data_IF_304256400250
#
_entry.id   IF_304256400250
#
_cell.length_a   1.000
_cell.length_b   1.000
_cell.length_c   1.000
_cell.angle_alpha   90.00
_cell.angle_beta   90.00
_cell.angle_gamma   90.00
#
_symmetry.space_group_name_H-M   'P 1'
#
loop_
_entity.id
_entity.type
_entity.pdbx_description
1 polymer ?
#
# COMPACT_ATOMS: atom_id res chain seq x y z
N UNK A 1 -14.11 -4.18 -10.68
CA UNK A 1 -14.31 -3.65 -9.69
C UNK A 1 -13.71 -4.78 -8.73
N UNK A 2 -12.91 -5.44 -8.71
CA UNK A 2 -12.48 -6.14 -7.18
C UNK A 2 -10.97 -5.82 -7.24
N UNK A 3 -10.58 -5.82 -8.94
CA UNK A 3 -8.76 -4.97 -9.04
C UNK A 3 -9.04 -3.27 -8.70
N UNK A 4 -9.66 -2.71 -8.15
CA UNK A 4 -9.95 -1.39 -7.31
C UNK A 4 -9.84 -0.40 -9.09
N UNK A 5 -9.93 -1.04 -10.56
CA UNK A 5 -10.33 -0.37 -11.65
C UNK A 5 -11.47 0.33 -11.94
N UNK A 6 -12.58 -0.11 -11.20
CA UNK A 6 -14.07 0.37 -11.58
C UNK A 6 -14.36 1.09 -10.21
N UNK A 7 -15.19 1.84 -10.16
CA UNK A 7 -15.85 2.55 -8.31
C UNK A 7 -16.52 1.42 -8.03
N UNK A 8 -17.73 1.12 -9.15
CA UNK A 8 -19.37 0.10 -8.84
C UNK A 8 -19.27 -0.66 -9.92
N UNK A 9 -20.24 -1.64 -9.87
CA UNK A 9 -20.12 -2.58 -10.83
C UNK A 9 -21.53 -1.95 -11.36
N UNK A 10 -21.94 -1.52 -11.42
CA UNK A 10 -23.24 -1.04 -11.97
C UNK A 10 -23.92 -0.46 -13.51
N UNK A 11 -22.50 -0.13 -14.01
CA UNK A 11 -22.43 -0.08 -15.93
C UNK A 11 -21.09 -0.40 -16.06
N UNK A 12 -21.97 -0.77 -17.50
CA UNK A 12 -20.47 -1.58 -18.45
C UNK A 12 -19.70 0.03 -19.08
N UNK A 13 -20.53 1.22 -19.14
CA UNK A 13 -19.77 1.95 -19.53
C UNK A 13 -18.20 2.43 -19.12
N UNK A 14 -18.72 2.04 -17.74
CA UNK A 14 -17.28 2.65 -16.96
C UNK A 14 -16.13 1.83 -16.78
N UNK A 15 -16.40 0.80 -18.29
CA UNK A 15 -14.99 0.12 -18.06
C UNK A 15 -14.38 0.51 -19.53
N UNK A 16 -15.47 1.44 -21.02
CA UNK A 16 -14.76 2.22 -21.72
C UNK A 16 -13.91 3.47 -21.05
N UNK A 17 -13.67 4.04 -20.16
CA UNK A 17 -13.19 4.95 -19.55
C UNK A 17 -12.11 4.29 -18.49
N UNK A 18 -12.09 3.04 -18.64
CA UNK A 18 -10.39 2.38 -17.71
C UNK A 18 -9.31 3.07 -18.63
N UNK A 19 -8.52 3.71 -17.98
CA UNK A 19 -7.05 4.22 -18.72
C UNK A 19 -6.13 3.10 -18.09
N UNK A 20 -4.99 3.39 -18.63
CA UNK A 20 -3.33 2.58 -18.00
C UNK A 20 -3.34 3.43 -16.43
N UNK A 21 -3.56 4.44 -16.39
CA UNK A 21 -3.11 5.28 -15.33
C UNK A 21 -3.95 4.63 -14.01
N UNK A 22 -5.35 3.90 -14.06
CA UNK A 22 -5.76 3.25 -12.85
C UNK A 22 -5.49 2.13 -12.58
N UNK A 23 -4.28 1.51 -13.61
CA UNK A 23 -3.46 0.13 -13.22
C UNK A 23 -2.55 1.01 -12.21
N UNK A 24 -1.94 1.89 -13.03
CA UNK A 24 -0.89 2.33 -11.49
C UNK A 24 -1.01 3.22 -10.67
N UNK A 25 -2.05 3.31 -10.36
CA UNK A 25 -2.46 4.01 -9.31
C UNK A 25 -3.03 2.58 -8.29
N UNK A 26 -2.99 1.31 -8.98
CA UNK A 26 -3.22 0.16 -8.26
C UNK A 26 -2.24 -0.51 -7.73
N UNK A 27 -0.52 0.09 -8.22
CA UNK A 27 0.38 -0.42 -7.72
C UNK A 27 0.42 -0.27 -6.34
N UNK A 28 1.38 -1.67 -5.62
CA UNK A 28 1.46 -1.44 -4.11
C UNK A 28 2.22 0.03 -3.83
N UNK A 29 3.57 0.53 -4.16
CA UNK A 29 3.91 2.13 -3.87
C UNK A 29 2.75 3.05 -4.08
N UNK A 30 1.79 3.27 -4.86
CA UNK A 30 1.15 4.71 -4.82
C UNK A 30 -0.32 4.09 -3.78
N UNK A 31 -0.38 2.66 -3.48
CA UNK A 31 -1.31 2.80 -2.76
C UNK A 31 -0.43 2.95 -1.26
N UNK A 32 0.52 2.68 -1.14
CA UNK A 32 1.25 3.11 0.07
C UNK A 32 1.16 4.44 0.48
N UNK A 33 1.36 4.96 -0.35
CA UNK A 33 1.65 6.76 -0.20
C UNK A 33 -0.38 7.05 -0.22
N UNK A 34 -0.80 6.52 -0.59
CA UNK A 34 -2.56 7.09 -0.25
C UNK A 34 -2.89 6.51 0.93
N UNK A 35 -2.47 5.27 1.90
CA UNK A 35 -2.84 5.36 3.23
C UNK A 35 -1.47 5.92 3.86
N UNK A 36 -1.14 6.73 3.62
CA UNK A 36 -0.07 7.24 4.31
C UNK A 36 0.99 6.73 5.26
N UNK A 37 0.81 5.45 4.79
CA UNK A 37 2.33 4.42 5.35
C UNK A 37 4.07 4.97 4.39
N UNK A 38 3.75 5.77 3.32
CA UNK A 38 5.53 6.60 2.90
C UNK A 38 5.09 8.18 2.55
N UNK A 39 5.66 9.09 2.99
CA UNK A 39 5.27 10.35 2.18
C UNK A 39 5.84 10.24 0.46
N UNK A 40 6.86 10.09 0.12
CA UNK A 40 6.80 10.38 -1.39
C UNK A 40 6.73 8.54 -2.31
N UNK A 41 6.26 8.62 -2.97
CA UNK A 41 6.52 7.80 -3.68
C UNK A 41 7.59 6.43 -4.00
N UNK A 42 9.04 7.74 -4.62
CA UNK A 42 9.94 6.91 -4.23
C UNK A 42 11.06 6.86 -2.61
N UNK A 43 10.17 7.31 -1.82
CA UNK A 43 10.04 6.57 -0.14
C UNK A 43 9.73 4.73 -0.20
N UNK A 44 8.35 5.12 -0.80
CA UNK A 44 7.43 3.48 -0.86
C UNK A 44 7.97 2.28 -1.51
N UNK A 45 8.96 2.99 -3.21
CA UNK A 45 9.39 2.00 -3.71
C UNK A 45 10.72 1.47 -2.82
N UNK A 46 11.36 2.57 -2.07
CA UNK A 46 12.68 1.99 -1.05
C UNK A 46 12.39 0.67 -0.33
N UNK A 47 11.25 1.19 0.58
CA UNK A 47 11.14 0.54 1.71
C UNK A 47 10.15 -1.02 0.93
N UNK A 48 9.87 -0.98 -0.12
CA UNK A 48 9.33 -2.38 -0.55
C UNK A 48 10.75 -3.15 -1.26
N UNK A 49 11.49 -2.55 -2.01
CA UNK A 49 12.37 -3.41 -2.48
C UNK A 49 13.33 -3.96 -1.34
N UNK A 50 13.97 -3.24 -0.28
CA UNK A 50 13.71 -3.31 1.11
C UNK A 50 13.44 -4.82 1.34
N UNK A 51 11.93 -5.02 1.20
CA UNK A 51 10.98 -5.76 2.19
C UNK A 51 10.73 -5.70 3.27
N UNK A 52 10.53 -4.46 3.38
CA UNK A 52 9.85 -3.83 4.57
C UNK A 52 8.44 -4.28 4.99
N UNK A 53 7.99 -4.52 3.45
CA UNK A 53 6.17 -4.94 3.00
C UNK A 53 5.85 -6.25 2.82
N UNK A 54 4.70 -6.27 3.67
CA UNK A 54 4.00 -7.46 3.33
C UNK A 54 2.71 -7.05 3.37
N UNK A 55 2.51 -8.24 2.46
CA UNK A 55 0.40 -8.35 2.26
C UNK A 55 0.04 -9.96 2.99
N UNK A 56 -0.52 -9.51 4.46
CA UNK A 56 -1.08 -10.65 5.03
C UNK A 56 0.50 -11.63 5.56
N UNK A 57 0.72 -12.49 5.17
CA UNK A 57 1.81 -13.45 5.66
C UNK A 57 2.82 -13.65 4.56
N UNK A 58 2.27 -12.77 3.31
CA UNK A 58 3.62 -12.94 2.08
C UNK A 58 4.21 -11.69 1.91
N UNK A 59 5.63 -11.83 1.72
CA UNK A 59 6.59 -10.31 1.68
C UNK A 59 6.75 -10.47 0.35
N UNK A 60 6.70 -8.78 0.21
CA UNK A 60 6.28 -8.36 -1.20
C UNK A 60 7.90 -7.60 -1.58
N UNK A 61 8.52 -8.09 -2.57
CA UNK A 61 9.78 -7.29 -2.74
C UNK A 61 9.28 -6.44 -3.98
N UNK A 62 8.43 -6.72 -5.10
CA UNK A 62 7.88 -6.27 -5.96
C UNK A 62 7.02 -4.53 -6.58
N UNK A 63 7.83 -3.59 -6.73
CA UNK A 63 6.94 -2.53 -6.87
C UNK A 63 5.88 -2.54 -7.87
N UNK A 64 6.04 -3.35 -9.13
CA UNK A 64 5.34 -3.30 -10.21
C UNK A 64 4.01 -4.33 -9.43
N UNK A 65 4.13 -4.98 -8.25
CA UNK A 65 3.12 -5.53 -7.77
C UNK A 65 1.42 -5.08 -7.44
N UNK A 66 0.31 -5.47 -7.97
CA UNK A 66 -0.95 -5.11 -8.38
C UNK A 66 -1.65 -5.53 -6.94
N UNK A 67 -2.02 -4.13 -6.87
CA UNK A 67 -3.01 -4.45 -5.28
C UNK A 67 -4.59 -4.02 -6.02
N UNK A 68 -5.33 -5.74 -5.00
CA UNK A 68 -6.67 -5.33 -5.46
C UNK A 68 -7.41 -4.85 -4.07
N UNK A 69 -8.38 -4.55 -4.21
CA UNK A 69 -9.51 -4.23 -3.25
C UNK A 69 -9.08 -4.77 -1.43
N UNK A 70 -9.42 -6.08 -1.83
CA UNK A 70 -9.50 -7.17 -0.58
C UNK A 70 -8.27 -7.00 0.13
N UNK A 71 -7.03 -7.01 -0.60
CA UNK A 71 -5.59 -7.52 -0.26
C UNK A 71 -5.45 -6.41 0.24
N UNK A 72 -5.79 -4.34 0.07
CA UNK A 72 -4.94 -3.14 0.20
C UNK A 72 -5.16 -3.57 1.71
N UNK A 73 -6.15 -3.88 2.48
CA UNK A 73 -6.34 -3.45 3.94
C UNK A 73 -5.50 -4.44 4.68
N UNK A 74 -4.82 -5.67 4.18
CA UNK A 74 -3.41 -6.66 4.72
C UNK A 74 -2.33 -5.70 4.60
N UNK A 75 -2.21 -5.05 3.90
CA UNK A 75 -0.66 -4.38 3.79
C UNK A 75 0.08 -3.69 5.40
N UNK A 76 1.05 -4.27 5.62
CA UNK A 76 2.09 -3.73 6.72
C UNK A 76 3.07 -3.73 6.79
N UNK A 77 3.85 -3.34 7.57
CA UNK A 77 5.26 -3.68 7.46
C UNK A 77 5.39 -4.93 8.68
N UNK A 78 6.76 -5.23 7.73
CA UNK A 78 7.19 -6.88 8.36
C UNK A 78 8.09 -6.46 9.90
N UNK A 79 7.56 -7.53 10.42
CA UNK A 79 7.65 -7.68 11.77
C UNK A 79 9.12 -7.48 12.43
N UNK A 80 9.95 -7.93 11.34
CA UNK A 80 11.63 -7.27 11.67
C UNK A 80 11.80 -5.97 10.54
N UNK A 81 10.91 -4.91 10.38
CA UNK A 81 11.39 -4.01 10.01
C UNK A 81 12.12 -2.88 11.34
N UNK A 82 12.86 -2.20 10.61
CA UNK A 82 13.43 -1.11 11.23
C UNK A 82 12.38 -0.18 11.57
N UNK A 83 11.94 0.57 10.58
CA UNK A 83 10.48 1.20 10.21
C UNK A 83 9.38 1.16 11.33
N UNK A 84 9.34 -0.63 11.08
CA UNK A 84 8.25 -0.58 12.50
C UNK A 84 8.69 -0.19 13.71
N UNK A 85 9.64 -0.63 14.29
CA UNK A 85 10.39 -0.64 15.53
C UNK A 85 10.34 1.31 15.97
N UNK A 86 10.98 1.95 14.85
CA UNK A 86 10.88 3.43 15.09
C UNK A 86 9.30 3.50 15.33
N UNK A 87 8.67 3.67 14.25
CA UNK A 87 7.05 4.04 14.77
C UNK A 87 6.29 3.41 15.70
N UNK A 88 6.45 2.16 16.67
CA UNK A 88 6.42 1.73 17.70
C UNK A 88 7.13 2.46 19.31
N UNK A 89 8.04 2.98 18.91
CA UNK A 89 8.91 3.59 19.86
C UNK A 89 8.42 5.34 19.82
N UNK A 90 7.66 5.94 18.79
CA UNK A 90 7.03 7.18 18.64
C UNK A 90 5.52 6.87 19.23
N UNK A 91 4.93 6.11 19.05
CA UNK A 91 4.13 6.06 19.95
C UNK A 91 3.39 5.77 21.25
N UNK A 92 5.00 4.78 21.36
CA UNK A 92 5.00 4.49 22.71
C UNK A 92 5.60 6.47 23.71
N UNK A 93 6.35 6.72 23.22
CA UNK A 93 6.68 8.23 23.63
C UNK A 93 5.31 9.05 23.60
N UNK A 94 4.26 9.25 22.64
CA UNK A 94 3.05 10.01 22.55
C UNK A 94 2.37 9.36 23.74
N UNK A 95 2.19 8.31 24.19
CA UNK A 95 1.43 7.54 25.28
C UNK A 95 1.98 8.17 26.63
N UNK A 96 3.28 8.20 26.88
CA UNK A 96 3.82 9.23 28.21
C UNK A 96 3.76 10.16 28.30
N UNK A 97 3.44 10.73 27.28
CA UNK A 97 3.36 12.38 27.82
C UNK A 97 2.07 13.22 28.01
N UNK A 98 0.99 11.99 27.62
CA UNK A 98 -0.32 12.28 28.08
C UNK A 98 -0.78 11.66 28.78
#
# INVERSE_FOLDING_TARGET
HSLGLTPTKENLELVDKITASRFCRRRLPVVMTRNHMAQHLPGAVKFIEQGHIRIGPDIVTDPAFLVTRNTEDFISWTDNSAIRRQLLEYQDMETEIV
#
